data_IF_581631837665
#
_entry.id   IF_581631837665
#
_cell.length_a   1.000
_cell.length_b   1.000
_cell.length_c   1.000
_cell.angle_alpha   90.00
_cell.angle_beta   90.00
_cell.angle_gamma   90.00
#
_symmetry.space_group_name_H-M   'P 1'
#
loop_
_entity.id
_entity.type
_entity.pdbx_description
1 polymer ?
#
# COMPACT_ATOMS: atom_id res chain seq x y z
N UNK A 1 10.08 14.07 5.82
CA UNK A 1 9.03 13.72 5.49
C UNK A 1 8.04 13.30 5.96
N UNK A 2 7.13 13.34 5.85
CA UNK A 2 5.96 12.81 6.75
C UNK A 2 5.45 11.02 6.57
N UNK A 3 5.22 10.63 5.49
CA UNK A 3 5.43 9.17 5.02
C UNK A 3 6.48 8.37 6.12
N UNK A 4 7.56 8.89 6.23
CA UNK A 4 8.56 8.44 7.00
C UNK A 4 8.50 8.03 8.57
N UNK A 5 7.94 9.84 8.88
CA UNK A 5 7.78 9.69 10.04
C UNK A 5 6.10 9.04 10.91
N UNK A 6 5.46 8.97 9.88
CA UNK A 6 4.07 7.88 10.62
C UNK A 6 4.34 6.68 10.04
N UNK A 7 5.34 5.90 9.35
CA UNK A 7 5.89 4.65 9.19
C UNK A 7 6.83 4.00 10.41
N UNK A 8 7.53 4.76 11.01
CA UNK A 8 8.25 4.80 11.97
C UNK A 8 7.65 5.44 13.21
N UNK A 9 6.55 5.73 13.65
CA UNK A 9 5.64 6.20 14.65
C UNK A 9 4.57 4.89 14.82
N UNK A 10 3.92 4.24 13.72
CA UNK A 10 3.25 3.23 13.68
C UNK A 10 4.43 1.97 13.91
N UNK A 11 5.59 2.14 13.87
CA UNK A 11 6.47 0.69 14.30
C UNK A 11 6.87 0.74 15.56
N UNK A 12 6.82 1.97 15.63
CA UNK A 12 7.28 2.69 17.40
C UNK A 12 5.74 2.14 18.62
N UNK A 13 4.80 1.95 17.68
CA UNK A 13 3.46 2.17 18.62
C UNK A 13 3.17 0.29 18.32
N UNK A 14 3.84 -0.31 18.17
CA UNK A 14 3.75 -1.75 17.85
C UNK A 14 2.72 -2.48 16.77
N UNK A 15 2.34 -1.41 15.43
CA UNK A 15 1.77 -1.84 14.62
C UNK A 15 2.55 -2.69 14.01
N UNK A 16 2.27 -4.14 13.46
CA UNK A 16 3.26 -5.01 13.00
C UNK A 16 3.13 -5.34 11.38
N UNK A 17 1.43 -4.81 11.18
CA UNK A 17 0.74 -5.29 9.91
C UNK A 17 0.22 -4.06 9.39
N UNK A 18 1.45 -3.35 7.82
CA UNK A 18 0.81 -2.50 7.46
C UNK A 18 0.21 -2.83 5.59
N UNK A 19 -0.78 -2.00 5.18
CA UNK A 19 -0.54 -1.55 3.53
C UNK A 19 -0.72 -0.95 3.35
N UNK A 20 -0.17 -0.95 1.83
CA UNK A 20 0.66 0.61 1.75
C UNK A 20 -0.58 1.06 0.19
N UNK A 21 -1.65 1.72 0.28
CA UNK A 21 -2.09 2.17 -0.38
C UNK A 21 -1.84 3.46 -1.70
N UNK A 22 -1.21 3.22 -2.37
CA UNK A 22 -0.48 3.96 -3.60
C UNK A 22 -1.75 4.75 -4.42
N UNK A 23 -2.19 5.91 -3.75
CA UNK A 23 -3.34 6.74 -4.50
C UNK A 23 -3.02 8.19 -5.36
N UNK A 24 -3.87 8.47 -5.92
CA UNK A 24 -3.68 9.40 -7.06
C UNK A 24 -3.25 8.94 -8.34
N UNK A 25 -3.77 7.71 -8.60
CA UNK A 25 -3.38 6.86 -9.81
C UNK A 25 -3.78 7.74 -11.19
N UNK A 26 -5.15 8.07 -11.33
CA UNK A 26 -5.74 9.24 -12.54
C UNK A 26 -5.36 10.12 -12.44
N UNK A 27 -4.61 10.82 -11.67
CA UNK A 27 -3.82 11.79 -11.62
C UNK A 27 -3.15 11.97 -13.17
N UNK A 28 -3.32 13.26 -14.09
CA UNK A 28 -2.32 13.26 -15.62
C UNK A 28 -1.32 13.02 -15.35
N UNK A 29 -0.49 13.55 -14.59
CA UNK A 29 1.04 13.27 -14.37
C UNK A 29 1.17 11.67 -13.89
N UNK A 30 0.21 11.10 -13.51
CA UNK A 30 0.37 9.30 -13.77
C UNK A 30 0.03 8.88 -14.37
N UNK A 31 -1.40 8.77 -14.81
CA UNK A 31 -1.87 8.03 -15.74
C UNK A 31 -1.97 6.93 -15.88
N UNK A 32 -2.20 6.13 -14.27
CA UNK A 32 -2.29 4.86 -14.41
C UNK A 32 -1.04 4.12 -14.74
N UNK A 33 0.19 4.57 -14.41
CA UNK A 33 1.53 4.11 -15.23
C UNK A 33 1.88 3.09 -14.22
N UNK A 34 2.06 1.57 -14.56
CA UNK A 34 3.16 0.83 -13.59
C UNK A 34 4.17 1.02 -13.55
N UNK A 35 5.01 2.16 -14.42
CA UNK A 35 6.31 2.30 -14.44
C UNK A 35 6.53 3.24 -12.97
N UNK A 36 5.89 4.47 -12.89
CA UNK A 36 5.49 5.35 -11.74
C UNK A 36 5.07 4.42 -10.03
N UNK A 37 4.24 3.62 -10.46
CA UNK A 37 3.92 2.68 -9.26
C UNK A 37 5.39 1.87 -8.51
N UNK A 38 5.73 1.08 -9.61
CA UNK A 38 6.75 0.19 -9.31
C UNK A 38 8.29 1.08 -8.75
N UNK A 39 8.39 2.02 -9.27
CA UNK A 39 9.40 3.34 -8.82
C UNK A 39 8.94 3.84 -7.37
N UNK A 40 7.58 3.86 -6.87
CA UNK A 40 7.53 4.07 -5.62
C UNK A 40 7.16 2.99 -4.09
N UNK A 41 6.83 1.88 -5.54
CA UNK A 41 6.56 0.48 -4.20
C UNK A 41 8.27 0.64 -3.98
N UNK A 42 9.26 0.66 -4.69
CA UNK A 42 10.51 0.48 -4.65
C UNK A 42 10.93 1.06 -3.51
N UNK A 43 10.95 2.48 -3.52
CA UNK A 43 11.20 3.64 -2.78
C UNK A 43 11.16 3.04 -1.35
N UNK A 44 9.63 3.24 -1.47
CA UNK A 44 8.99 2.76 0.38
C UNK A 44 9.53 1.49 0.92
N UNK A 45 9.53 0.75 -0.35
CA UNK A 45 9.89 -0.60 0.41
C UNK A 45 11.36 -0.89 0.96
N UNK A 46 11.97 0.07 0.34
CA UNK A 46 13.57 0.33 1.09
C UNK A 46 13.61 0.93 2.41
N UNK A 47 12.47 1.83 2.35
CA UNK A 47 12.39 2.64 3.54
C UNK A 47 11.56 1.78 4.64
N UNK A 48 10.39 1.50 4.38
CA UNK A 48 10.12 0.11 5.13
C UNK A 48 11.26 -0.54 5.73
N UNK A 49 11.94 -1.21 4.85
CA UNK A 49 12.71 -2.30 5.30
C UNK A 49 13.97 -1.94 6.42
N UNK A 50 13.87 -0.17 5.95
CA UNK A 50 15.51 0.23 7.10
C UNK A 50 14.42 0.81 8.85
N UNK A 51 12.72 0.50 8.35
CA UNK A 51 12.63 1.04 9.93
C UNK A 51 12.74 -0.42 10.96
N UNK A 52 12.64 -1.77 10.03
CA UNK A 52 12.01 -2.40 10.59
C UNK A 52 10.98 -3.78 10.31
N UNK A 53 10.02 -3.24 9.20
CA UNK A 53 9.25 -3.81 8.57
C UNK A 53 9.45 -4.82 7.42
N UNK A 54 9.09 -6.56 7.18
CA UNK A 54 9.33 -6.87 6.45
C UNK A 54 8.53 -6.88 4.99
N UNK A 55 9.39 -5.49 3.98
CA UNK A 55 8.56 -5.13 3.18
C UNK A 55 7.55 -6.67 1.94
N UNK A 56 8.21 -7.80 2.18
CA UNK A 56 7.48 -8.80 1.14
C UNK A 56 6.16 -9.01 1.64
N UNK A 57 5.88 -8.92 3.25
CA UNK A 57 4.77 -9.06 3.75
C UNK A 57 3.83 -8.06 3.93
N UNK A 58 4.08 -6.88 3.27
CA UNK A 58 3.05 -5.26 3.44
C UNK A 58 2.58 -5.49 1.60
N UNK A 59 1.57 -5.79 1.23
CA UNK A 59 0.56 -5.66 0.03
C UNK A 59 0.86 -4.27 0.03
N UNK A 60 1.39 -3.75 -1.77
CA UNK A 60 1.01 -2.18 -2.03
C UNK A 60 -0.24 -2.36 -3.15
N UNK A 61 -1.00 -1.53 -2.91
CA UNK A 61 -2.26 -1.37 -3.87
C UNK A 61 -2.46 -0.20 -4.28
N UNK A 62 -2.23 -0.16 -5.89
CA UNK A 62 -2.55 1.29 -6.66
C UNK A 62 -3.70 1.41 -6.60
N UNK A 63 -4.21 2.60 -6.09
CA UNK A 63 -5.75 3.34 -6.05
C UNK A 63 -6.02 4.48 -6.57
N UNK A 64 -7.13 4.43 -6.83
CA UNK A 64 -7.40 6.51 -7.21
C UNK A 64 -8.96 6.22 -6.20
N UNK A 65 -8.56 7.16 -5.46
CA UNK A 65 -9.58 7.45 -4.37
C UNK A 65 -10.58 8.18 -5.04
N UNK A 66 -10.84 9.06 -5.92
CA UNK A 66 -11.56 9.48 -6.70
C UNK A 66 -12.63 9.11 -7.49
N UNK A 67 -11.93 8.14 -8.42
CA UNK A 67 -12.36 6.83 -9.18
C UNK A 67 -12.99 6.17 -8.79
N UNK A 68 -12.16 5.58 -7.26
CA UNK A 68 -12.74 4.31 -7.04
C UNK A 68 -11.92 3.29 -7.23
N UNK A 69 -11.00 3.12 -8.33
CA UNK A 69 -10.31 2.04 -8.93
C UNK A 69 -9.49 1.36 -8.04
N UNK A 70 -9.82 -0.03 -7.74
CA UNK A 70 -9.16 -1.22 -6.88
C UNK A 70 -9.26 -0.73 -5.10
N UNK A 71 -10.25 0.00 -5.27
CA UNK A 71 -11.05 -0.17 -3.54
C UNK A 71 -11.55 -0.87 -3.01
N UNK A 72 -12.48 -1.27 -3.90
CA UNK A 72 -13.68 -2.51 -3.59
C UNK A 72 -13.51 -3.56 -4.59
N UNK A 73 -13.51 -2.89 -6.29
CA UNK A 73 -13.74 -3.49 -7.72
C UNK A 73 -12.28 -3.23 -8.44
N UNK A 74 -12.06 -4.28 -8.83
CA UNK A 74 -10.69 -4.26 -9.73
C UNK A 74 -10.85 -3.18 -10.98
N UNK A 75 -9.78 -2.26 -11.07
CA UNK A 75 -9.82 -1.35 -12.17
C UNK A 75 -9.67 -2.16 -13.56
N UNK A 76 -10.60 -1.47 -14.24
CA UNK A 76 -10.35 -1.56 -15.92
C UNK A 76 -8.71 -0.83 -15.89
N UNK A 77 -8.59 0.54 -15.45
CA UNK A 77 -7.07 1.26 -15.86
C UNK A 77 -5.92 0.89 -15.35
N UNK A 78 -5.77 0.07 -14.47
CA UNK A 78 -4.83 -0.83 -14.00
C UNK A 78 -4.74 -2.19 -14.31
N UNK A 79 -5.10 -2.89 -15.65
CA UNK A 79 -5.28 -4.11 -15.98
C UNK A 79 -3.50 -4.34 -15.61
N UNK A 80 -2.98 -4.25 -15.75
CA UNK A 80 -1.21 -4.54 -15.53
C UNK A 80 -1.38 -5.27 -13.88
N UNK A 81 -1.94 -4.76 -13.03
CA UNK A 81 -1.79 -5.04 -11.68
C UNK A 81 -2.84 -6.23 -11.33
N UNK A 82 -1.93 -6.83 -10.62
CA UNK A 82 -2.83 -8.24 -10.52
C UNK A 82 -2.99 -8.81 -8.69
N UNK A 83 -3.24 -7.58 -8.11
CA UNK A 83 -2.95 -8.06 -6.65
C UNK A 83 -4.51 -8.00 -5.97
N UNK A 84 -4.71 -7.67 -4.59
CA UNK A 84 -5.59 -7.15 -4.38
C UNK A 84 -5.94 -6.19 -4.49
N UNK A 85 -7.64 -5.89 -4.39
CA UNK A 85 -8.14 -4.24 -4.17
C UNK A 85 -8.04 -4.20 -2.46
N UNK A 86 -8.09 -2.80 -2.55
CA UNK A 86 -7.75 -2.23 -0.83
C UNK A 86 -8.64 -2.94 0.57
N UNK A 87 -9.88 -3.28 -0.09
CA UNK A 87 -10.89 -4.30 0.58
C UNK A 87 -10.27 -5.81 0.50
N UNK A 88 -10.00 -6.41 -0.08
CA UNK A 88 -9.40 -7.72 -0.01
C UNK A 88 -8.36 -7.82 0.59
N UNK A 89 -7.15 -7.04 0.38
CA UNK A 89 -6.43 -6.54 0.95
C UNK A 89 -6.51 -6.42 2.95
N UNK A 90 -7.12 -5.49 3.38
CA UNK A 90 -7.44 -5.44 4.42
C UNK A 90 -8.37 -6.78 5.34
N UNK A 91 -9.18 -7.91 4.60
CA UNK A 91 -9.51 -9.18 4.26
C UNK A 91 -8.87 -9.88 4.84
N UNK A 92 -7.21 -9.89 4.37
CA UNK A 92 -6.22 -10.80 4.39
C UNK A 92 -5.35 -10.46 5.40
N UNK A 93 -5.49 -9.20 6.29
CA UNK A 93 -5.05 -8.65 7.77
C UNK A 93 -5.77 -9.87 8.98
N UNK A 94 -4.53 -10.50 9.84
CA UNK A 94 -4.84 -11.41 10.97
C UNK A 94 -5.15 -10.97 11.95
N UNK A 95 -5.87 -11.37 12.51
CA UNK A 95 -6.07 -10.54 13.39
C UNK A 95 -5.35 -10.67 14.70
N UNK A 96 -4.89 -9.56 15.83
CA UNK A 96 -3.70 -9.74 16.92
C UNK A 96 -4.21 -10.88 17.87
N UNK A 97 -3.29 -11.75 18.47
CA UNK A 97 -3.52 -12.23 19.92
C UNK A 97 -4.58 -11.76 20.73
N UNK A 98 -5.08 -11.96 21.40
CA UNK A 98 -5.61 -10.99 22.83
C UNK A 98 -5.15 -10.79 23.35
N UNK A 99 -4.05 -10.26 24.36
CA UNK A 99 -3.40 -10.65 25.69
C UNK A 99 -4.22 -11.47 26.36
N UNK A 100 -3.51 -12.32 27.25
CA UNK A 100 -4.30 -13.24 28.19
C UNK A 100 -3.64 -12.83 29.39
#
# INVERSE_FOLDING_TARGET
GQTREHALLAYTLGVKQMIVAVNKMDDKSVNYSQARFTEIQTEVSNFLKKIGYNPEKIPFVPISGWNGDNMLEKSENMTWYKGPTLLEALDQVQEPKRPS
#
